data_IF_463231750488
#
_entry.id   IF_463231750488
#
_cell.length_a   1.000
_cell.length_b   1.000
_cell.length_c   1.000
_cell.angle_alpha   90.00
_cell.angle_beta   90.00
_cell.angle_gamma   90.00
#
_symmetry.space_group_name_H-M   'P 1'
#
loop_
_entity.id
_entity.type
_entity.pdbx_description
1 polymer ?
#
# COMPACT_ATOMS: atom_id res chain seq x y z
N UNK A 1 8.78 -3.64 12.00
CA UNK A 1 8.82 -4.27 10.96
C UNK A 1 8.93 -2.83 9.98
N UNK A 2 9.46 -2.65 9.25
CA UNK A 2 9.92 -1.37 8.37
C UNK A 2 8.47 -1.16 7.11
N UNK A 3 7.63 -1.74 7.08
CA UNK A 3 6.49 -1.83 6.37
C UNK A 3 5.66 -0.86 7.01
N UNK A 4 5.54 0.31 7.01
CA UNK A 4 4.42 1.52 7.76
C UNK A 4 3.03 0.69 7.92
N UNK A 5 2.51 0.99 8.81
CA UNK A 5 1.25 0.67 8.76
C UNK A 5 0.35 1.62 8.17
N UNK A 6 -1.12 1.02 7.73
CA UNK A 6 -2.15 1.63 7.06
C UNK A 6 -2.28 2.51 7.80
N UNK A 7 -3.16 2.58 8.87
CA UNK A 7 -3.65 4.05 9.70
C UNK A 7 -4.91 4.07 9.34
N UNK A 8 -5.76 3.64 8.08
CA UNK A 8 -6.79 3.25 7.45
C UNK A 8 -7.69 1.94 7.75
N UNK A 9 -9.06 1.43 8.07
CA UNK A 9 -9.21 0.25 8.35
C UNK A 9 -10.23 0.31 7.07
N UNK A 10 -10.37 -1.43 6.61
CA UNK A 10 -10.73 -1.99 5.76
C UNK A 10 -12.71 -1.46 6.28
N UNK A 11 -13.75 -1.06 4.97
CA UNK A 11 -14.59 -1.59 5.52
C UNK A 11 -15.43 -0.06 6.26
N UNK A 12 -14.37 0.81 6.57
CA UNK A 12 -14.95 2.05 6.97
C UNK A 12 -16.37 2.99 6.30
N UNK A 13 -17.35 3.32 6.84
CA UNK A 13 -17.70 4.20 6.23
C UNK A 13 -18.51 4.01 4.94
N UNK A 14 -19.58 2.89 4.83
CA UNK A 14 -19.68 2.45 3.23
C UNK A 14 -20.93 3.08 2.79
N UNK A 15 -20.92 3.81 1.00
CA UNK A 15 -21.63 3.89 0.66
C UNK A 15 -22.85 3.39 0.05
N UNK A 16 -22.69 2.35 0.13
CA UNK A 16 -23.83 1.43 -0.49
C UNK A 16 -23.71 1.09 -1.91
N UNK A 17 -22.32 1.50 -2.67
CA UNK A 17 -21.82 1.04 -3.85
C UNK A 17 -20.53 0.43 -4.01
N UNK A 18 -20.10 -0.03 -2.97
CA UNK A 18 -19.15 -0.99 -2.63
C UNK A 18 -17.98 0.11 -2.62
N UNK A 19 -18.21 0.91 -2.39
CA UNK A 19 -17.20 2.48 -1.92
C UNK A 19 -17.58 2.82 -0.40
N UNK A 20 -15.93 2.94 0.12
CA UNK A 20 -15.54 3.40 1.64
C UNK A 20 -15.00 4.33 1.43
N UNK A 21 -15.04 5.35 2.66
CA UNK A 21 -14.43 6.56 2.95
C UNK A 21 -12.76 6.35 3.30
N UNK A 22 -12.04 6.74 3.01
CA UNK A 22 -10.42 6.48 2.83
C UNK A 22 -10.06 8.12 3.34
N UNK A 23 -8.69 8.15 3.32
CA UNK A 23 -7.75 9.02 4.04
C UNK A 23 -8.63 10.59 3.18
N UNK A 24 -8.53 11.65 3.36
CA UNK A 24 -9.68 13.02 3.42
C UNK A 24 -10.57 12.46 2.67
N UNK A 25 -11.68 11.51 3.45
CA UNK A 25 -12.69 11.50 2.30
C UNK A 25 -12.73 10.74 1.08
N UNK A 26 -11.33 10.29 0.53
CA UNK A 26 -11.45 9.99 -1.10
C UNK A 26 -11.92 8.58 -0.43
N UNK A 27 -13.08 8.34 -2.16
CA UNK A 27 -13.55 6.75 -2.15
C UNK A 27 -12.86 5.69 -2.45
N UNK A 28 -12.73 4.99 -1.48
CA UNK A 28 -11.91 3.39 -1.92
C UNK A 28 -12.62 2.05 -2.18
N UNK A 29 -12.12 1.20 -2.43
CA UNK A 29 -12.81 0.05 -2.38
C UNK A 29 -13.28 -0.52 -1.10
N UNK A 30 -14.42 -0.86 -0.34
CA UNK A 30 -14.56 -1.30 0.75
C UNK A 30 -13.35 -2.62 1.21
N UNK A 31 -12.95 -3.04 0.40
CA UNK A 31 -11.94 -4.25 0.34
C UNK A 31 -10.21 -3.90 0.65
N UNK A 32 -10.26 -2.13 0.95
CA UNK A 32 -8.89 -1.73 0.82
C UNK A 32 -8.97 -0.39 2.49
N UNK A 33 -7.88 -0.68 3.09
CA UNK A 33 -6.33 -1.32 2.87
C UNK A 33 -6.63 -2.54 3.12
N UNK A 34 -6.06 -3.32 2.11
CA UNK A 34 -5.43 -5.55 1.92
C UNK A 34 -5.04 -5.47 3.67
N UNK A 35 -5.60 -7.31 3.67
CA UNK A 35 -5.10 -7.83 4.64
C UNK A 35 -3.21 -7.47 4.81
N UNK A 36 -3.30 -6.48 6.16
CA UNK A 36 -1.87 -6.78 6.55
C UNK A 36 -0.66 -7.75 6.53
N UNK A 37 -0.76 -8.84 6.74
CA UNK A 37 0.39 -10.16 6.94
C UNK A 37 0.34 -10.22 5.14
N UNK A 38 -0.54 -10.55 4.21
CA UNK A 38 -0.72 -10.28 2.66
C UNK A 38 0.16 -9.10 2.45
N UNK A 39 -0.56 -8.15 2.47
CA UNK A 39 0.42 -7.02 1.95
C UNK A 39 2.00 -6.98 2.62
N UNK A 40 2.42 -7.10 3.74
CA UNK A 40 4.06 -7.20 4.04
C UNK A 40 4.51 -8.86 3.54
N UNK A 41 3.76 -9.48 3.18
CA UNK A 41 4.74 -10.86 2.09
C UNK A 41 4.58 -10.09 0.49
N UNK A 42 3.77 -9.18 0.00
CA UNK A 42 4.11 -8.78 -1.07
C UNK A 42 5.13 -7.72 -1.51
N UNK A 43 5.26 -7.07 -0.42
CA UNK A 43 5.97 -5.90 -0.34
C UNK A 43 7.74 -6.38 0.00
N UNK A 44 8.08 -7.87 0.91
CA UNK A 44 9.25 -8.52 0.73
C UNK A 44 9.37 -9.18 -0.43
N UNK A 45 8.58 -9.84 -1.23
CA UNK A 45 8.49 -10.45 -2.66
C UNK A 45 9.06 -9.03 -3.58
N UNK A 46 8.20 -7.79 -3.62
CA UNK A 46 8.61 -6.69 -4.36
C UNK A 46 9.89 -6.18 -3.89
N UNK A 47 10.46 -6.14 -3.03
CA UNK A 47 11.58 -5.62 -2.25
C UNK A 47 13.28 -6.67 -3.07
N UNK A 48 12.25 -7.77 -2.35
CA UNK A 48 13.64 -9.06 -2.98
C UNK A 48 13.71 -9.17 -4.69
N UNK A 49 12.46 -8.67 -5.52
CA UNK A 49 12.61 -9.12 -6.66
C UNK A 49 13.25 -7.42 -7.42
N UNK A 50 13.50 -6.68 -6.59
CA UNK A 50 13.85 -5.01 -7.40
C UNK A 50 12.74 -4.21 -8.01
N UNK A 51 11.34 -4.60 -8.08
CA UNK A 51 10.60 -4.42 -8.70
C UNK A 51 8.83 -5.10 -8.19
N UNK A 52 7.88 -4.42 -8.64
CA UNK A 52 6.63 -4.44 -8.42
C UNK A 52 5.39 -4.45 -9.77
N UNK A 53 5.27 -5.82 -10.50
CA UNK A 53 4.49 -5.42 -11.47
C UNK A 53 5.27 -4.76 -12.55
N UNK A 54 6.79 -4.87 -12.60
CA UNK A 54 7.60 -4.04 -13.79
C UNK A 54 7.82 -2.82 -13.19
N UNK A 55 7.61 -2.22 -12.34
CA UNK A 55 7.47 -0.54 -11.69
C UNK A 55 8.56 -1.00 -11.08
N UNK A 56 10.06 -0.24 -10.76
CA UNK A 56 11.09 -0.25 -9.70
C UNK A 56 10.68 -0.24 -8.94
N UNK A 57 11.40 -0.65 -7.89
CA UNK A 57 10.99 -0.04 -6.43
C UNK A 57 12.49 -0.39 -5.46
N UNK A 58 12.55 0.43 -4.35
CA UNK A 58 13.35 0.23 -3.50
C UNK A 58 12.99 0.19 -2.04
N UNK A 59 14.18 -0.49 -1.44
CA UNK A 59 13.66 -0.94 0.14
C UNK A 59 15.48 -1.15 0.81
N UNK A 60 15.51 0.18 1.47
CA UNK A 60 16.68 0.38 2.17
C UNK A 60 16.73 0.11 3.33
N UNK A 61 17.34 0.07 4.25
CA UNK A 61 16.93 -1.14 5.98
C UNK A 61 17.51 0.02 6.28
N UNK A 62 18.37 1.08 6.86
CA UNK A 62 18.96 1.71 7.33
C UNK A 62 17.63 3.15 7.46
N UNK A 63 17.84 3.81 8.82
CA UNK A 63 17.23 4.56 9.26
C UNK A 63 17.33 6.60 8.64
N UNK A 64 17.85 6.41 7.72
CA UNK A 64 17.55 7.94 6.97
C UNK A 64 16.53 8.15 6.83
N UNK A 65 15.91 9.63 6.54
CA UNK A 65 14.95 9.77 5.89
C UNK A 65 14.63 9.52 4.49
N UNK A 66 15.51 9.48 3.67
CA UNK A 66 15.79 8.99 2.80
C UNK A 66 15.41 7.79 2.59
N UNK A 67 15.89 6.96 3.41
CA UNK A 67 15.48 5.46 3.54
C UNK A 67 14.19 5.00 3.29
N UNK A 68 14.02 6.02 4.52
CA UNK A 68 12.17 5.99 5.17
C UNK A 68 11.02 6.17 3.94
N UNK A 69 11.62 7.12 3.45
CA UNK A 69 10.81 8.06 1.67
C UNK A 69 10.89 6.60 0.86
N UNK A 70 11.98 6.19 0.93
CA UNK A 70 12.00 4.70 -0.33
C UNK A 70 11.29 3.79 0.03
N UNK A 71 10.98 3.26 1.23
CA UNK A 71 9.94 2.39 2.13
C UNK A 71 8.51 2.90 1.65
N UNK A 72 8.11 4.15 1.87
CA UNK A 72 6.83 4.56 1.65
C UNK A 72 6.70 4.43 0.25
N UNK A 73 7.49 4.84 -0.42
CA UNK A 73 7.03 4.72 -1.93
C UNK A 73 6.96 2.83 -2.46
N UNK A 74 7.73 2.42 -2.18
CA UNK A 74 7.73 0.85 -2.47
C UNK A 74 6.34 0.28 -1.42
N UNK A 75 5.97 0.55 -0.50
CA UNK A 75 4.53 0.84 0.10
C UNK A 75 3.65 1.04 -0.48
N UNK A 76 3.41 2.29 -1.54
CA UNK A 76 2.96 2.85 -2.09
C UNK A 76 2.53 2.39 -3.90
N UNK A 77 3.29 1.59 -4.12
CA UNK A 77 3.69 0.90 -5.19
C UNK A 77 3.51 -0.27 -5.91
N UNK A 78 3.50 -0.55 -4.29
CA UNK A 78 3.14 -2.41 -3.92
C UNK A 78 1.54 -2.42 -3.66
N UNK A 79 0.76 -1.54 -2.79
CA UNK A 79 -0.41 -1.03 -2.82
C UNK A 79 -1.20 -1.15 -3.80
N UNK A 80 -0.55 -0.83 -4.86
CA UNK A 80 -1.08 -0.50 -6.44
C UNK A 80 -1.24 -1.44 -7.43
N UNK A 81 -0.25 -1.88 -6.70
CA UNK A 81 -0.06 -3.35 -7.76
C UNK A 81 0.02 -4.52 -6.64
N UNK A 82 -1.27 -4.43 -6.52
CA UNK A 82 -1.75 -6.12 -5.51
C UNK A 82 -2.15 -7.18 -6.30
N UNK A 83 -2.78 -6.86 -7.17
CA UNK A 83 -3.71 -7.82 -8.07
C UNK A 83 -2.92 -7.88 -9.26
N UNK A 84 -1.91 -7.41 -9.70
CA UNK A 84 -1.70 -6.64 -11.74
C UNK A 84 -1.32 -5.63 -11.58
N UNK A 85 0.01 -5.24 -12.51
CA UNK A 85 0.01 -3.66 -12.73
C UNK A 85 -1.46 -2.92 -12.86
N UNK A 86 -1.36 -1.88 -11.94
CA UNK A 86 -2.38 -0.40 -11.77
C UNK A 86 -3.75 -1.07 -10.99
N UNK A 87 -3.80 -2.39 -10.58
CA UNK A 87 -5.09 -3.19 -10.15
C UNK A 87 -4.38 -3.36 -8.71
N UNK A 88 -5.00 -2.87 -7.61
CA UNK A 88 -4.65 -2.82 -6.15
C UNK A 88 -5.75 -1.70 -5.49
N UNK A 89 -4.81 -1.15 -4.17
CA UNK A 89 -5.36 -0.40 -3.26
C UNK A 89 -5.06 1.53 -3.58
N UNK A 90 -5.89 2.27 -3.57
CA UNK A 90 -5.13 3.48 -3.78
C UNK A 90 -4.14 3.73 -2.78
N UNK A 91 -3.20 4.74 -2.95
CA UNK A 91 -2.92 5.60 -1.78
C UNK A 91 -3.92 6.14 -0.79
N UNK A 92 -5.06 6.64 -0.95
CA UNK A 92 -6.08 7.20 0.09
C UNK A 92 -6.42 5.68 1.10
N UNK A 93 -6.01 4.78 0.34
CA UNK A 93 -6.36 3.56 1.74
C UNK A 93 -5.43 3.22 2.54
N UNK A 94 -4.66 4.23 2.93
CA UNK A 94 -3.46 4.49 3.79
C UNK A 94 -3.04 5.99 4.78
N UNK A 95 -2.46 5.81 5.51
CA UNK A 95 -1.93 7.41 5.76
C UNK A 95 -0.43 7.46 5.60
N UNK A 96 -0.05 6.92 4.27
CA UNK A 96 1.69 7.33 4.43
C UNK A 96 2.12 8.46 3.94
#
# INVERSE_FOLDING_TARGET
>A
SLVPEFGVEAGVSPDGQGNCLGLNNVKIPCSCPPNRQNFIQKVQAAAAAGNSEGVPVKFPLDDSSASKKARIQTSIVVLQNLKGKGVGCPAAATTF
#
